data_IF_574187717092
#
_entry.id   IF_574187717092
#
_cell.length_a   1.000
_cell.length_b   1.000
_cell.length_c   1.000
_cell.angle_alpha   90.00
_cell.angle_beta   90.00
_cell.angle_gamma   90.00
#
_symmetry.space_group_name_H-M   'P 1'
#
loop_
_entity.id
_entity.type
_entity.pdbx_description
1 polymer ?
#
# COMPACT_ATOMS: atom_id res chain seq x y z
N UNK A 1 -4.71 -21.25 -8.59
CA UNK A 1 -3.85 -20.55 -6.73
C UNK A 1 -4.91 -19.48 -6.98
N UNK A 2 -5.22 -19.18 -5.97
CA UNK A 2 -6.10 -18.20 -5.44
C UNK A 2 -4.77 -16.98 -4.73
N UNK A 3 -5.29 -15.85 -4.78
CA UNK A 3 -4.86 -14.58 -4.28
C UNK A 3 -5.97 -14.15 -3.61
N UNK A 4 -5.17 -14.13 -1.85
CA UNK A 4 -6.31 -13.78 -1.04
C UNK A 4 -5.47 -12.29 -0.64
N UNK A 5 -5.76 -10.80 -0.55
CA UNK A 5 -5.64 -10.05 -0.19
C UNK A 5 -6.60 -9.56 0.97
N UNK A 6 -5.96 -8.97 1.78
CA UNK A 6 -6.39 -8.37 3.29
C UNK A 6 -5.76 -6.97 3.50
N UNK A 7 -7.25 -6.41 4.03
CA UNK A 7 -6.84 -4.27 4.63
C UNK A 7 -6.48 -4.72 5.31
N UNK A 8 -5.12 -4.09 6.25
CA UNK A 8 -4.93 -3.53 7.71
C UNK A 8 -4.61 -2.23 7.90
N UNK A 9 -4.88 -1.92 9.22
CA UNK A 9 -4.16 -0.31 9.39
C UNK A 9 -3.02 -0.51 10.00
N UNK A 10 -1.85 0.24 9.79
CA UNK A 10 -0.58 0.01 10.38
C UNK A 10 -0.12 1.85 9.91
N UNK A 11 0.11 2.25 11.48
CA UNK A 11 1.15 3.38 11.60
C UNK A 11 2.02 3.92 10.52
N UNK A 12 1.67 4.70 9.81
CA UNK A 12 3.14 5.33 9.07
C UNK A 12 4.09 6.09 9.44
N UNK A 13 3.62 6.28 10.68
CA UNK A 13 5.29 7.15 11.32
C UNK A 13 5.39 9.03 10.78
N UNK A 14 4.88 9.16 10.25
CA UNK A 14 5.03 10.42 9.31
C UNK A 14 3.36 11.04 9.58
N UNK A 15 3.86 12.37 9.19
CA UNK A 15 2.39 13.56 9.34
C UNK A 15 1.41 13.10 8.04
N UNK A 16 0.13 13.20 8.48
CA UNK A 16 -1.22 12.48 7.76
C UNK A 16 -0.94 13.13 5.70
N UNK A 17 -0.86 14.29 6.02
CA UNK A 17 -0.01 14.49 4.68
C UNK A 17 1.66 14.66 4.40
N UNK A 18 2.10 13.68 3.69
CA UNK A 18 3.52 13.51 3.47
C UNK A 18 3.95 14.56 2.50
N UNK A 19 4.68 15.09 2.54
CA UNK A 19 5.89 16.45 2.02
C UNK A 19 7.14 15.48 1.63
N UNK A 20 7.49 15.28 0.36
CA UNK A 20 8.90 14.84 -0.41
C UNK A 20 8.84 13.46 -0.27
N UNK A 21 9.73 12.96 -1.22
CA UNK A 21 10.05 11.94 -1.40
C UNK A 21 10.52 10.99 -0.28
N UNK A 22 10.79 11.47 0.41
CA UNK A 22 11.44 10.75 1.65
C UNK A 22 10.72 10.38 2.71
N UNK A 23 10.08 11.37 2.99
CA UNK A 23 8.78 11.49 4.14
C UNK A 23 7.77 10.33 3.17
N UNK A 24 6.93 10.75 2.22
CA UNK A 24 6.36 9.93 1.74
C UNK A 24 6.98 8.32 1.98
N UNK A 25 8.22 7.65 1.42
CA UNK A 25 8.87 6.42 1.46
C UNK A 25 8.54 6.10 2.46
N UNK A 26 8.79 6.87 3.58
CA UNK A 26 9.50 6.52 5.16
C UNK A 26 7.96 5.62 5.78
N UNK A 27 6.74 7.04 5.72
CA UNK A 27 5.53 6.36 5.45
C UNK A 27 4.95 4.84 5.03
N UNK A 28 4.84 4.54 3.90
CA UNK A 28 4.94 3.39 3.25
C UNK A 28 5.99 2.24 4.21
N UNK A 29 7.40 2.82 4.04
CA UNK A 29 8.19 1.64 5.21
C UNK A 29 7.71 1.02 6.26
N UNK A 30 7.70 2.32 6.66
CA UNK A 30 6.87 2.45 8.43
C UNK A 30 5.97 1.44 8.31
N UNK A 31 4.88 1.64 7.56
CA UNK A 31 3.36 0.35 7.75
C UNK A 31 4.20 -1.06 7.12
N UNK A 32 4.72 -1.17 6.51
CA UNK A 32 5.20 -2.48 5.74
C UNK A 32 5.84 -3.15 7.23
N UNK A 33 6.78 -2.65 7.85
CA UNK A 33 7.52 -2.83 8.77
C UNK A 33 6.51 -3.13 10.20
N UNK A 34 5.32 -2.29 10.11
CA UNK A 34 4.52 -2.96 11.61
C UNK A 34 3.68 -3.99 11.31
N UNK A 35 3.31 -3.99 10.25
CA UNK A 35 2.77 -5.33 9.93
C UNK A 35 3.40 -6.52 9.53
N UNK A 36 4.88 -6.25 9.61
CA UNK A 36 5.55 -7.54 9.53
C UNK A 36 6.09 -7.49 11.01
N UNK A 37 6.04 -6.48 11.76
CA UNK A 37 6.56 -7.14 13.44
C UNK A 37 4.93 -7.92 14.01
N UNK A 38 3.86 -7.55 13.50
CA UNK A 38 2.41 -7.89 14.05
C UNK A 38 2.84 -10.00 13.28
N UNK A 39 2.92 -9.89 12.00
CA UNK A 39 3.13 -11.60 11.90
C UNK A 39 3.66 -12.09 12.28
N UNK A 40 5.02 -11.38 12.20
CA UNK A 40 6.19 -12.20 13.07
C UNK A 40 5.86 -12.63 14.68
N UNK A 41 5.21 -11.73 15.35
CA UNK A 41 4.75 -11.55 16.78
C UNK A 41 3.48 -12.79 17.11
N UNK A 42 3.25 -13.12 15.85
CA UNK A 42 2.52 -14.80 15.81
C UNK A 42 0.83 -14.27 16.10
N UNK A 43 0.60 -13.22 15.63
CA UNK A 43 -1.04 -12.29 15.59
C UNK A 43 -1.99 -13.20 16.48
N UNK A 44 -1.93 -12.73 18.55
CA UNK A 44 -2.81 -12.75 18.66
C UNK A 44 -4.06 -11.64 19.03
N UNK A 45 -4.69 -12.17 18.12
CA UNK A 45 -6.06 -11.19 17.96
C UNK A 45 -6.39 -10.29 16.09
N UNK A 46 -7.26 -10.85 16.18
CA UNK A 46 -8.30 -11.05 14.30
C UNK A 46 -7.50 -11.66 13.50
N UNK A 47 -6.63 -12.50 13.69
CA UNK A 47 -6.63 -13.63 12.27
C UNK A 47 -5.63 -13.52 11.21
N UNK A 48 -4.56 -12.84 11.55
CA UNK A 48 -3.48 -12.73 10.13
C UNK A 48 -2.80 -13.64 10.57
N UNK A 49 -3.20 -14.90 9.76
CA UNK A 49 -2.74 -16.19 9.43
C UNK A 49 -1.69 -15.31 8.85
N UNK A 50 -0.72 -16.67 8.71
CA UNK A 50 0.46 -16.53 7.78
C UNK A 50 0.87 -16.07 6.51
N UNK A 51 1.08 -14.51 6.57
CA UNK A 51 0.93 -13.47 5.26
C UNK A 51 2.84 -14.08 4.38
N UNK A 52 1.93 -14.03 3.01
CA UNK A 52 3.18 -14.12 2.17
C UNK A 52 4.29 -12.77 1.67
N UNK A 53 2.88 -11.97 1.44
CA UNK A 53 4.16 -10.84 1.17
C UNK A 53 3.17 -9.47 1.78
N UNK A 54 3.43 -8.63 2.38
CA UNK A 54 3.25 -7.19 2.27
C UNK A 54 3.26 -6.37 1.87
N UNK A 55 2.53 -5.28 1.78
CA UNK A 55 2.81 -4.27 0.43
C UNK A 55 1.92 -2.69 1.30
N UNK A 56 2.72 -1.64 1.26
CA UNK A 56 1.98 -0.25 1.39
C UNK A 56 1.83 0.64 0.47
N UNK A 57 0.72 1.48 0.27
CA UNK A 57 0.86 2.56 -0.24
C UNK A 57 0.29 4.03 0.18
N UNK A 58 1.65 4.64 0.34
CA UNK A 58 1.75 5.90 0.78
C UNK A 58 1.65 7.40 -0.16
N UNK A 59 0.22 7.92 -0.55
CA UNK A 59 0.38 8.65 -0.97
C UNK A 59 1.23 10.25 -0.59
N UNK A 60 1.75 11.25 -1.50
CA UNK A 60 2.28 12.22 -0.70
C UNK A 60 2.48 13.47 -2.25
N UNK A 61 2.71 14.30 -1.62
CA UNK A 61 2.87 15.64 -2.64
C UNK A 61 4.30 16.53 -2.02
N UNK A 62 4.96 16.99 -3.44
CA UNK A 62 6.15 17.56 -3.72
C UNK A 62 6.48 18.51 -4.68
N UNK A 63 7.32 19.28 -4.52
CA UNK A 63 7.62 20.11 -5.78
C UNK A 63 7.48 19.63 -6.74
N UNK A 64 6.77 20.58 -7.83
CA UNK A 64 6.66 19.85 -8.92
C UNK A 64 7.72 20.19 -9.96
N UNK A 65 8.05 18.89 -10.57
CA UNK A 65 9.37 18.58 -11.78
C UNK A 65 9.06 19.72 -13.03
N UNK A 66 10.11 19.36 -13.78
CA UNK A 66 10.42 20.31 -14.91
C UNK A 66 9.07 20.15 -15.67
N UNK A 67 9.02 21.41 -16.14
CA UNK A 67 7.57 21.50 -17.40
C UNK A 67 6.41 21.16 -17.36
N UNK A 68 5.94 20.86 -15.99
CA UNK A 68 4.60 21.05 -15.20
C UNK A 68 3.92 22.15 -14.58
N UNK A 69 2.85 22.26 -14.88
CA UNK A 69 1.50 23.26 -14.71
C UNK A 69 1.20 23.41 -13.42
N UNK A 70 2.33 24.43 -12.45
CA UNK A 70 1.98 23.93 -10.95
C UNK A 70 3.25 24.08 -10.34
N UNK A 71 3.47 24.44 -8.74
CA UNK A 71 4.30 24.29 -7.74
C UNK A 71 4.53 23.00 -7.04
N UNK A 72 3.60 22.09 -6.61
CA UNK A 72 3.60 21.18 -5.95
C UNK A 72 3.34 20.08 -7.06
N UNK A 73 3.52 18.80 -7.27
CA UNK A 73 2.97 17.47 -7.79
C UNK A 73 2.23 16.60 -6.66
N UNK A 74 1.16 15.87 -6.71
CA UNK A 74 1.04 14.67 -6.39
C UNK A 74 1.29 13.09 -6.65
N UNK A 75 1.86 12.64 -5.85
CA UNK A 75 2.70 11.13 -6.23
C UNK A 75 2.39 10.17 -5.11
N UNK A 76 2.51 9.07 -5.34
CA UNK A 76 2.69 7.96 -4.26
C UNK A 76 3.63 7.13 -4.06
N UNK A 77 4.30 6.64 -3.54
CA UNK A 77 4.96 5.73 -3.10
C UNK A 77 4.68 4.24 -2.65
N UNK A 78 4.74 3.31 -3.53
CA UNK A 78 5.03 1.68 -2.79
C UNK A 78 6.04 0.69 -2.45
N UNK A 79 5.81 0.17 -1.28
CA UNK A 79 6.30 -0.79 -0.57
C UNK A 79 6.42 -2.35 -0.48
N UNK A 80 6.71 -2.93 -1.13
CA UNK A 80 6.51 -4.48 -1.16
C UNK A 80 7.29 -5.27 0.00
N UNK A 81 7.07 -5.57 0.87
CA UNK A 81 7.98 -6.68 1.71
C UNK A 81 7.49 -7.95 1.93
N UNK A 82 8.90 -9.01 2.10
CA UNK A 82 8.36 -10.48 2.40
C UNK A 82 8.95 -10.31 4.17
N UNK A 83 7.69 -10.48 4.80
CA UNK A 83 7.58 -10.07 6.23
C UNK A 83 8.81 -11.49 7.23
N UNK A 84 9.33 -12.30 6.39
CA UNK A 84 9.98 -13.43 6.96
C UNK A 84 11.68 -13.31 6.42
N UNK A 85 11.65 -12.71 5.17
CA UNK A 85 13.43 -12.40 4.76
C UNK A 85 13.89 -11.28 4.67
N UNK A 86 12.69 -10.65 5.21
CA UNK A 86 13.20 -9.17 4.97
C UNK A 86 13.51 -8.29 3.39
N UNK A 87 12.75 -9.02 2.67
CA UNK A 87 12.97 -8.81 0.74
C UNK A 87 12.24 -7.29 0.71
N UNK A 88 12.33 -6.26 0.45
CA UNK A 88 12.32 -5.10 0.22
C UNK A 88 12.24 -4.91 -1.11
N UNK A 89 10.90 -4.05 -1.88
CA UNK A 89 11.38 -3.50 -3.21
C UNK A 89 10.17 -2.03 -3.45
N UNK A 90 11.03 -1.30 -3.79
CA UNK A 90 9.81 0.23 -3.57
C UNK A 90 9.58 0.47 -5.19
N UNK A 91 8.07 1.43 -5.40
CA UNK A 91 8.12 1.85 -6.49
C UNK A 91 7.13 3.50 -6.16
N UNK A 92 7.58 4.14 -7.14
CA UNK A 92 7.01 5.43 -6.96
C UNK A 92 6.12 5.51 -8.47
N UNK A 93 4.50 5.99 -8.12
CA UNK A 93 3.56 6.44 -9.28
C UNK A 93 4.07 7.35 -9.77
N UNK A 94 3.20 7.35 -11.26
CA UNK A 94 3.77 8.95 -12.16
C UNK A 94 3.20 9.74 -10.78
N UNK A 95 3.54 11.21 -11.70
CA UNK A 95 3.16 12.22 -10.95
C UNK A 95 2.38 12.99 -12.06
N UNK A 96 1.33 14.35 -11.29
CA UNK A 96 0.63 15.29 -11.89
C UNK A 96 0.92 16.35 -11.05
N UNK A 97 0.62 17.45 -11.76
CA UNK A 97 0.67 18.60 -10.95
C UNK A 97 -0.34 19.01 -10.60
N UNK A 98 -0.51 19.94 -8.97
CA UNK A 98 -1.66 19.86 -8.53
C UNK A 98 -2.04 21.58 -9.47
N UNK A 99 -3.24 21.91 -9.15
CA UNK A 99 -3.64 23.26 -9.44
C UNK A 99 -3.63 24.17 -8.40
N UNK A 100 -3.72 25.36 -8.54
CA UNK A 100 -3.44 26.48 -7.88
C UNK A 100 -4.10 26.09 -6.22
N UNK A 101 -5.40 25.94 -6.41
CA UNK A 101 -6.35 26.22 -5.30
C UNK A 101 -6.16 25.12 -4.33
N UNK A 102 -5.63 23.97 -4.81
CA UNK A 102 -4.87 22.54 -3.33
C UNK A 102 -3.82 22.99 -3.28
N UNK A 103 -2.95 24.08 -3.88
CA UNK A 103 -0.95 24.28 -3.41
C UNK A 103 -1.83 24.97 -2.02
N UNK A 104 -2.23 26.39 -2.16
CA UNK A 104 -2.85 27.03 -1.35
C UNK A 104 -3.23 26.83 0.00
N UNK A 105 -3.96 25.71 -0.48
CA UNK A 105 -4.90 24.87 0.80
C UNK A 105 -3.51 23.26 1.23
N UNK A 106 -3.07 23.18 0.95
CA UNK A 106 -2.07 22.42 1.13
C UNK A 106 -1.11 23.26 1.96
N UNK A 107 -0.21 24.62 1.72
CA UNK A 107 0.94 25.60 1.75
C UNK A 107 0.40 26.12 2.98
N UNK A 108 -0.88 26.79 3.15
CA UNK A 108 -1.53 27.93 4.06
C UNK A 108 -1.18 27.94 5.28
N UNK A 109 -1.77 28.86 5.90
CA UNK A 109 -1.61 29.01 7.32
C UNK A 109 -2.62 27.91 8.12
N UNK A 110 -3.89 27.58 7.13
CA UNK A 110 -4.33 26.24 7.71
C UNK A 110 -4.34 25.13 6.64
N UNK A 111 -3.28 24.84 6.53
CA UNK A 111 -2.75 23.65 6.11
C UNK A 111 -3.16 22.42 6.22
N UNK A 112 -4.20 21.77 5.07
CA UNK A 112 -4.83 20.38 5.37
C UNK A 112 -4.08 19.46 4.41
N UNK A 113 -4.77 18.34 4.61
CA UNK A 113 -4.50 16.81 3.78
C UNK A 113 -5.10 17.67 2.80
N UNK A 114 -4.41 17.00 1.57
CA UNK A 114 -4.89 17.12 0.06
C UNK A 114 -6.37 16.01 -0.34
N UNK A 115 -6.25 15.42 0.56
CA UNK A 115 -8.19 14.58 0.65
C UNK A 115 -9.17 16.09 1.02
N UNK A 116 -8.66 16.53 2.02
CA UNK A 116 -9.49 17.92 2.47
C UNK A 116 -9.84 19.01 1.82
N UNK A 117 -8.48 19.33 1.13
CA UNK A 117 -8.27 19.97 -0.03
C UNK A 117 -9.00 19.99 -1.27
N UNK A 118 -8.67 18.86 -1.45
CA UNK A 118 -10.15 18.21 -2.44
C UNK A 118 -11.91 18.49 -2.64
N UNK A 119 -12.15 17.79 -1.14
CA UNK A 119 -13.24 18.23 -0.71
C UNK A 119 -13.70 19.59 -1.51
N UNK A 120 -12.75 20.31 -0.10
CA UNK A 120 -12.89 21.90 -0.46
C UNK A 120 -12.97 22.48 -1.10
N UNK A 121 -12.66 22.03 -2.59
CA UNK A 121 -12.18 23.08 -3.86
C UNK A 121 -13.31 22.52 -4.68
N UNK A 122 -13.55 20.91 -4.34
CA UNK A 122 -14.15 20.26 -5.43
C UNK A 122 -15.94 20.06 -5.09
N UNK A 123 -16.51 20.84 -3.65
CA UNK A 123 -17.48 20.96 -3.22
C UNK A 123 -18.45 19.65 -3.16
N UNK A 124 -17.76 18.67 -2.51
CA UNK A 124 -18.58 17.68 -2.10
C UNK A 124 -18.00 16.96 -0.70
N UNK A 125 -18.53 17.33 0.78
CA UNK A 125 -18.44 16.61 1.83
C UNK A 125 -18.64 14.98 1.51
N UNK A 126 -17.71 14.32 1.86
CA UNK A 126 -17.16 12.81 2.50
C UNK A 126 -17.08 11.84 0.89
N UNK A 127 -15.78 11.97 0.31
CA UNK A 127 -15.92 10.89 -0.94
C UNK A 127 -14.13 10.38 -0.39
N UNK A 128 -13.79 10.18 0.89
CA UNK A 128 -12.97 8.94 1.59
C UNK A 128 -13.24 8.18 0.65
N UNK A 129 -14.27 7.15 -0.13
CA UNK A 129 -14.13 6.42 -1.07
C UNK A 129 -14.40 6.49 -2.09
N UNK A 130 -13.63 7.39 -3.47
CA UNK A 130 -13.92 7.51 -4.80
C UNK A 130 -12.68 7.77 -5.01
N UNK A 131 -12.68 8.16 -6.52
CA UNK A 131 -11.53 8.32 -7.54
C UNK A 131 -10.84 8.87 -7.51
N UNK A 132 -10.45 9.34 -6.33
CA UNK A 132 -9.46 10.20 -5.90
C UNK A 132 -9.29 11.91 -6.79
N UNK A 133 -7.99 12.93 -6.14
CA UNK A 133 -7.59 13.54 -6.77
C UNK A 133 -7.61 13.49 -8.37
N UNK A 134 -7.17 12.83 -8.81
CA UNK A 134 -6.61 12.33 -10.00
C UNK A 134 -7.83 12.06 -11.03
N UNK A 135 -8.60 11.59 -10.14
CA UNK A 135 -9.83 11.22 -11.42
C UNK A 135 -10.84 12.78 -10.80
N UNK A 136 -10.55 13.57 -10.46
CA UNK A 136 -11.57 15.05 -10.44
C UNK A 136 -10.89 15.94 -11.63
N UNK A 137 -9.27 15.82 -11.59
CA UNK A 137 -8.84 16.84 -12.49
C UNK A 137 -8.83 15.81 -14.26
N UNK A 138 -8.91 14.94 -13.87
CA UNK A 138 -8.77 14.00 -15.07
C UNK A 138 -10.34 13.73 -15.81
N UNK A 139 -11.13 14.65 -15.16
CA UNK A 139 -12.72 14.28 -15.36
C UNK A 139 -13.30 12.28 -15.85
N UNK A 140 -12.48 11.86 -14.66
CA UNK A 140 -13.20 10.13 -14.52
C UNK A 140 -12.53 9.52 -15.54
N UNK A 141 -11.42 9.76 -16.20
CA UNK A 141 -10.69 9.40 -17.52
C UNK A 141 -9.88 7.88 -16.74
N UNK A 142 -9.12 8.45 -15.76
CA UNK A 142 -8.61 7.45 -14.45
C UNK A 142 -8.72 7.52 -13.07
N UNK A 143 -8.98 6.68 -12.49
CA UNK A 143 -9.51 6.47 -10.92
C UNK A 143 -8.17 6.71 -10.13
N UNK A 144 -7.81 6.21 -9.24
CA UNK A 144 -7.41 5.80 -7.91
C UNK A 144 -6.37 4.64 -7.98
N UNK A 145 -7.39 3.75 -8.52
CA UNK A 145 -6.72 2.33 -8.41
C UNK A 145 -5.87 1.99 -9.89
N UNK A 146 -6.44 2.91 -10.88
CA UNK A 146 -5.43 2.70 -12.11
C UNK A 146 -4.01 3.42 -12.19
N UNK A 147 -4.08 4.57 -11.09
CA UNK A 147 -3.52 5.25 -10.94
C UNK A 147 -1.64 4.65 -10.54
N UNK A 148 -2.47 3.97 -9.23
CA UNK A 148 -1.74 2.50 -8.31
C UNK A 148 -1.11 1.57 -9.13
N UNK A 149 -2.06 0.99 -10.11
CA UNK A 149 -1.69 -0.30 -10.46
C UNK A 149 -0.31 -0.53 -10.92
N UNK A 150 0.25 -0.08 -12.06
CA UNK A 150 1.52 0.18 -12.13
C UNK A 150 2.63 0.40 -10.95
N UNK A 151 2.49 1.13 -10.37
CA UNK A 151 3.31 1.49 -9.17
C UNK A 151 3.10 -0.11 -8.41
N UNK A 152 2.39 -0.73 -8.30
CA UNK A 152 2.34 -1.57 -7.49
C UNK A 152 2.91 -2.80 -7.92
N UNK A 153 2.49 -3.39 -9.58
CA UNK A 153 3.36 -3.53 -10.25
C UNK A 153 5.39 -3.80 -10.63
N UNK A 154 5.23 -2.36 -10.45
CA UNK A 154 6.74 -2.29 -10.35
C UNK A 154 7.83 -2.59 -9.39
N UNK A 155 7.19 -2.49 -8.01
CA UNK A 155 7.41 -2.86 -6.61
C UNK A 155 7.78 -4.44 -6.56
N UNK A 156 6.92 -4.95 -7.26
CA UNK A 156 6.45 -6.58 -7.17
C UNK A 156 7.42 -7.23 -8.38
N UNK A 157 8.07 -6.18 -9.33
CA UNK A 157 9.29 -6.66 -10.08
C UNK A 157 10.13 -8.09 -9.64
N UNK A 158 11.02 -7.80 -8.60
CA UNK A 158 11.53 -8.53 -7.61
C UNK A 158 10.95 -10.33 -7.49
N UNK A 159 10.08 -10.43 -6.97
CA UNK A 159 8.98 -11.54 -6.69
C UNK A 159 9.07 -11.83 -8.46
N UNK A 160 8.17 -11.50 -9.12
CA UNK A 160 8.08 -11.91 -10.62
C UNK A 160 9.41 -12.41 -11.03
N UNK A 161 10.54 -11.85 -10.96
CA UNK A 161 12.10 -12.24 -11.82
C UNK A 161 13.06 -12.44 -10.08
N UNK A 162 12.95 -13.40 -9.40
CA UNK A 162 13.82 -13.59 -8.50
C UNK A 162 15.32 -13.94 -8.51
N UNK A 163 14.73 -14.56 -10.11
CA UNK A 163 16.28 -15.40 -10.40
C UNK A 163 17.24 -13.81 -11.20
N UNK A 164 16.56 -13.20 -11.50
CA UNK A 164 17.69 -11.70 -11.35
C UNK A 164 17.91 -11.01 -10.23
N UNK A 165 16.69 -10.63 -9.22
CA UNK A 165 17.17 -9.87 -8.21
C UNK A 165 17.68 -10.75 -6.50
N UNK A 166 17.93 -12.07 -6.93
CA UNK A 166 18.28 -12.60 -6.31
C UNK A 166 17.50 -13.48 -4.97
N UNK A 167 17.84 -14.47 -4.11
CA UNK A 167 17.39 -15.48 -3.37
C UNK A 167 16.52 -15.12 -2.48
N UNK A 168 16.09 -13.63 -1.58
CA UNK A 168 15.65 -13.43 -0.44
C UNK A 168 13.90 -13.29 -1.11
N UNK A 169 14.01 -12.93 -2.90
CA UNK A 169 12.59 -12.71 -3.62
C UNK A 169 11.89 -13.87 -3.92
N UNK A 170 12.55 -15.30 -3.66
CA UNK A 170 12.63 -16.41 -4.56
C UNK A 170 11.51 -17.51 -3.18
N UNK A 171 11.42 -17.16 -2.13
CA UNK A 171 11.13 -17.54 -0.87
C UNK A 171 9.70 -18.58 -1.96
N UNK A 172 8.53 -17.70 -2.15
CA UNK A 172 7.16 -18.37 -2.07
C UNK A 172 7.66 -19.14 -3.64
N UNK A 173 8.23 -18.91 -4.69
CA UNK A 173 8.77 -20.00 -5.57
C UNK A 173 9.25 -21.15 -5.22
N UNK A 174 10.12 -21.03 -4.30
CA UNK A 174 10.57 -22.02 -4.16
C UNK A 174 9.57 -23.07 -3.13
N UNK A 175 9.14 -22.84 -2.57
CA UNK A 175 7.79 -23.32 -1.55
C UNK A 175 7.08 -24.14 -2.47
N UNK A 176 6.71 -24.13 -3.30
CA UNK A 176 5.91 -24.32 -4.25
C UNK A 176 6.27 -25.03 -5.34
N UNK A 177 7.64 -25.37 -4.89
CA UNK A 177 8.56 -26.09 -5.61
C UNK A 177 8.29 -27.07 -5.32
N UNK A 178 8.83 -27.30 -3.86
CA UNK A 178 9.31 -28.34 -2.75
C UNK A 178 7.70 -29.48 -2.43
N UNK A 179 6.56 -28.37 -2.16
CA UNK A 179 5.18 -29.43 -2.24
C UNK A 179 5.10 -30.41 -3.41
N UNK A 180 5.36 -29.63 -4.54
CA UNK A 180 5.20 -30.25 -5.94
C UNK A 180 6.39 -31.76 -6.08
N UNK A 181 7.82 -32.28 -5.25
CA UNK A 181 8.08 -33.00 -4.76
C UNK A 181 7.87 -33.87 -4.29
N UNK A 182 7.57 -33.22 -2.72
CA UNK A 182 7.00 -34.27 -1.50
C UNK A 182 5.63 -35.10 -2.24
N UNK A 183 4.74 -34.65 -2.88
CA UNK A 183 3.84 -35.54 -3.24
C UNK A 183 3.88 -36.43 -4.45
N UNK A 184 5.24 -36.83 -4.74
CA UNK A 184 5.63 -37.60 -5.53
C UNK A 184 6.44 -38.96 -4.87
N UNK A 185 6.43 -38.68 -3.36
CA UNK A 185 7.03 -39.92 -2.73
C UNK A 185 6.03 -39.94 -1.52
N UNK A 186 5.34 -41.43 -1.25
CA UNK A 186 4.33 -41.72 -0.39
C UNK A 186 4.71 -41.90 0.75
N UNK A 187 4.78 -40.76 1.97
CA UNK A 187 4.52 -41.40 3.41
C UNK A 187 3.12 -40.20 3.78
N UNK A 188 2.37 -41.04 4.56
CA UNK A 188 0.92 -40.32 5.56
C UNK A 188 1.75 -40.10 7.02
N UNK A 189 2.16 -38.62 6.79
CA UNK A 189 1.72 -38.03 8.18
C UNK A 189 0.72 -37.15 8.13
N UNK A 190 0.02 -36.60 8.68
CA UNK A 190 -1.13 -35.43 9.03
C UNK A 190 -0.21 -34.34 9.28
N UNK A 191 -0.31 -33.42 8.17
CA UNK A 191 0.28 -32.56 8.03
C UNK A 191 -1.52 -31.34 8.16
N UNK A 192 -1.12 -30.66 8.87
CA UNK A 192 -2.08 -29.67 8.56
C UNK A 192 -1.90 -29.09 6.80
N UNK A 193 -3.28 -29.54 6.93
CA UNK A 193 -3.37 -28.77 5.17
C UNK A 193 -3.54 -27.39 4.88
N UNK A 194 -2.47 -26.69 4.62
CA UNK A 194 -2.41 -25.29 3.95
C UNK A 194 -2.79 -25.13 2.90
N UNK A 195 -3.81 -24.50 2.70
CA UNK A 195 -5.01 -24.25 1.48
C UNK A 195 -3.74 -23.59 0.52
N UNK A 196 -3.86 -24.10 -0.62
CA UNK A 196 -2.46 -22.87 -1.57
C UNK A 196 -3.47 -22.13 -2.28
N UNK A 197 -3.09 -20.68 -1.54
CA UNK A 197 -3.55 -19.92 -1.49
C UNK A 197 -2.19 -18.91 -1.48
N UNK A 198 -2.03 -17.47 -2.28
CA UNK A 198 -0.91 -16.57 -1.85
C UNK A 198 -1.76 -15.67 -0.87
N UNK A 199 -1.43 -15.28 0.03
CA UNK A 199 -2.11 -13.84 0.92
C UNK A 199 -1.26 -12.81 1.29
N UNK A 200 -1.63 -11.94 0.63
CA UNK A 200 -1.03 -10.39 0.84
C UNK A 200 -2.16 -9.76 1.77
N UNK A 201 -1.01 -9.10 2.42
CA UNK A 201 -1.95 -7.89 3.36
C UNK A 201 -1.20 -6.62 2.72
N UNK A 202 -2.15 -5.62 2.70
CA UNK A 202 -2.00 -4.55 2.00
C UNK A 202 -2.64 -3.50 3.27
N UNK A 203 -1.99 -2.13 3.19
CA UNK A 203 -1.88 -1.17 3.85
C UNK A 203 -1.87 0.22 3.06
N UNK A 204 -2.92 1.41 3.51
CA UNK A 204 -2.50 2.33 2.29
C UNK A 204 -3.59 3.83 3.45
N UNK A 205 -3.38 4.78 2.34
CA UNK A 205 -3.66 6.25 2.92
C UNK A 205 -5.21 6.23 3.06
N UNK A 206 -6.30 5.46 3.76
CA UNK A 206 -7.56 6.05 3.76
C UNK A 206 -7.63 6.89 4.01
N UNK A 207 -8.11 8.30 3.40
CA UNK A 207 -8.91 9.25 4.50
C UNK A 207 -9.59 8.87 5.16
N UNK A 208 -9.27 9.04 6.81
CA UNK A 208 -9.56 8.66 8.00
C UNK A 208 -10.82 8.77 8.62
N UNK A 209 -11.48 7.09 8.97
CA UNK A 209 -11.84 7.61 9.86
C UNK A 209 -12.13 5.99 10.92
N UNK A 210 -11.45 5.89 11.64
CA UNK A 210 -11.66 4.88 13.05
C UNK A 210 -13.52 5.07 13.54
N UNK A 211 -13.38 3.82 13.99
CA UNK A 211 -15.21 3.91 14.59
C UNK A 211 -14.77 2.38 15.07
N UNK A 212 -14.01 2.98 16.64
CA UNK A 212 -14.56 2.39 17.90
C UNK A 212 -15.62 2.39 18.10
N UNK A 213 -17.02 1.28 18.52
CA UNK A 213 -18.19 1.67 18.95
C UNK A 213 -18.67 0.35 19.88
N UNK A 214 -18.38 0.76 21.44
CA UNK A 214 -18.82 0.35 21.97
C UNK A 214 -20.47 -0.14 22.15
N UNK A 215 -20.60 -1.38 22.74
CA UNK A 215 -21.66 -1.85 23.09
C UNK A 215 -23.01 -0.22 23.91
N UNK A 216 -23.74 -0.67 23.29
CA UNK A 216 -25.25 0.00 24.16
C UNK A 216 -26.25 -0.58 23.73
N UNK A 217 -27.04 -0.90 24.48
CA UNK A 217 -28.76 -1.37 24.57
C UNK A 217 -29.21 -1.04 23.78
N UNK A 218 -30.23 -2.06 23.64
CA UNK A 218 -31.56 -2.21 23.72
C UNK A 218 -31.88 -3.42 24.05
#
# INVERSE_FOLDING_TARGET
MELVVRGHAAPSGVPDQPHGDEETLAGARNRVAALSDIINAGGSGDGILECDLVVAIEGGVGPAGLGQAGILECFAWVCAMDPHTGAESTARSASFALPQPLTDLLLGPEAMELGHADDAVFGRKRSGRGSGTIGRLSNGVLDRTEFHVHAVICALLPWLQPQLYGEPYGRFLNDCGEARQKQGHGHLQQEQQRHGGVELVAAGTSGACGCGGAAASA
#
